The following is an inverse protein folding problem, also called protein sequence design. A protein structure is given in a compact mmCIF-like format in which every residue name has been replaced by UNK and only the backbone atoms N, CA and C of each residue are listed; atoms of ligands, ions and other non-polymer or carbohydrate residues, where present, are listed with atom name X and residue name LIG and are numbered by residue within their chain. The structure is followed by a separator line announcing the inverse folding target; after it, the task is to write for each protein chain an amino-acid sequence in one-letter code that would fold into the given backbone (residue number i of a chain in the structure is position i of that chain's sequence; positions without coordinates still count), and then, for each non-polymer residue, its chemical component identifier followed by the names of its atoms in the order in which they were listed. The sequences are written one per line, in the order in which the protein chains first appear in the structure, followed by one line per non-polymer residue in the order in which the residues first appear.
data_IF_131243223387
#
_entry.id   IF_131243223387
#
_cell.length_a   1.000
_cell.length_b   1.000
_cell.length_c   1.000
_cell.angle_alpha   90.00
_cell.angle_beta   90.00
_cell.angle_gamma   90.00
#
_symmetry.space_group_name_H-M   'P 1'
#
loop_
_entity.id
_entity.type
_entity.pdbx_description
1 polymer ?
#
# COMPACT_ATOMS: atom_id res chain seq x y z
N UNK A 1 -37.23 -7.64 -9.29
CA UNK A 1 -36.01 -7.29 -9.65
C UNK A 1 -35.63 -6.46 -10.95
N UNK A 2 -35.89 -4.84 -11.03
CA UNK A 2 -35.28 -4.44 -12.34
C UNK A 2 -34.28 -4.90 -13.07
N UNK A 3 -34.45 -5.31 -14.24
CA UNK A 3 -32.83 -5.58 -15.00
C UNK A 3 -31.36 -4.59 -14.33
N UNK A 4 -32.28 -3.18 -14.83
CA UNK A 4 -31.38 -2.20 -14.45
C UNK A 4 -30.56 -2.79 -13.03
N UNK A 5 -31.69 -3.11 -11.88
CA UNK A 5 -31.12 -3.73 -10.42
C UNK A 5 -30.23 -4.47 -10.66
N UNK A 6 -30.30 -5.38 -11.24
CA UNK A 6 -29.35 -6.76 -11.50
C UNK A 6 -28.41 -6.89 -11.90
N UNK A 7 -28.21 -5.83 -12.90
CA UNK A 7 -26.80 -5.81 -13.46
C UNK A 7 -25.56 -4.65 -12.92
N UNK A 8 -26.86 -3.57 -12.11
CA UNK A 8 -25.71 -2.83 -10.84
C UNK A 8 -24.89 -3.15 -9.87
N UNK A 9 -26.47 -4.79 -9.41
CA UNK A 9 -25.31 -5.01 -7.76
C UNK A 9 -24.88 -6.64 -8.66
N UNK A 10 -24.87 -7.30 -10.10
CA UNK A 10 -23.86 -7.98 -10.57
C UNK A 10 -22.03 -7.62 -10.94
N UNK A 11 -22.07 -5.59 -11.17
CA UNK A 11 -20.67 -4.98 -11.21
C UNK A 11 -20.66 -4.62 -9.96
N UNK A 12 -21.08 -4.63 -9.62
CA UNK A 12 -20.58 -3.75 -7.70
C UNK A 12 -20.67 -4.97 -6.54
N UNK A 13 -20.67 -6.17 -7.17
CA UNK A 13 -20.10 -7.51 -6.81
C UNK A 13 -18.62 -8.03 -7.19
N UNK A 14 -18.46 -7.74 -8.36
CA UNK A 14 -17.29 -7.85 -9.02
C UNK A 14 -16.19 -7.23 -8.84
N UNK A 15 -16.34 -5.84 -8.54
CA UNK A 15 -15.72 -4.81 -8.18
C UNK A 15 -14.91 -4.85 -6.77
N UNK A 16 -15.91 -5.34 -6.17
CA UNK A 16 -15.79 -5.86 -4.78
C UNK A 16 -14.94 -6.86 -4.82
N UNK A 17 -14.68 -7.77 -5.19
CA UNK A 17 -14.01 -8.47 -5.29
C UNK A 17 -12.51 -9.06 -6.09
N UNK A 18 -13.20 -7.68 -7.07
CA UNK A 18 -11.68 -7.45 -7.83
C UNK A 18 -10.38 -6.35 -6.47
N UNK A 19 -11.69 -5.85 -5.89
CA UNK A 19 -10.62 -5.06 -4.63
C UNK A 19 -10.14 -5.81 -3.46
N UNK A 20 -11.29 -6.32 -3.12
CA UNK A 20 -10.07 -7.27 -2.13
C UNK A 20 -9.27 -8.27 -2.41
N UNK A 21 -9.14 -8.91 -3.77
CA UNK A 21 -8.17 -9.53 -4.11
C UNK A 21 -6.72 -8.37 -4.08
N UNK A 22 -6.57 -6.96 -4.07
CA UNK A 22 -5.48 -6.00 -4.76
C UNK A 22 -5.26 -5.50 -2.95
N UNK A 23 -5.79 -5.69 -2.50
CA UNK A 23 -5.55 -5.47 -0.86
C UNK A 23 -4.65 -6.65 -0.05
N UNK A 24 -3.81 -6.95 -0.31
CA UNK A 24 -2.91 -7.66 0.58
C UNK A 24 -3.62 -7.33 2.25
N UNK A 25 -2.97 -7.93 3.17
CA UNK A 25 -3.23 -7.65 4.76
C UNK A 25 -2.54 -6.44 5.00
N UNK A 26 -2.93 -5.31 5.54
CA UNK A 26 -2.14 -4.15 6.02
C UNK A 26 -0.97 -4.61 7.21
N UNK A 27 -0.90 -5.91 8.20
CA UNK A 27 -0.02 -6.06 9.06
C UNK A 27 0.92 -7.01 7.84
N UNK A 28 2.19 -6.41 8.43
CA UNK A 28 3.35 -7.16 8.27
C UNK A 28 3.45 -8.76 8.65
N UNK A 29 3.74 -9.40 7.61
CA UNK A 29 3.54 -10.75 8.26
C UNK A 29 4.39 -11.02 9.29
N UNK A 30 3.98 -11.72 10.29
CA UNK A 30 4.52 -12.01 11.56
C UNK A 30 6.00 -12.76 10.86
N UNK A 31 7.22 -12.23 11.23
CA UNK A 31 8.14 -13.20 11.40
C UNK A 31 9.09 -13.29 12.48
N UNK A 32 9.39 -14.38 12.68
CA UNK A 32 10.29 -14.86 13.82
C UNK A 32 11.51 -13.37 14.75
N UNK A 33 11.60 -13.70 15.73
CA UNK A 33 12.95 -12.62 15.89
C UNK A 33 14.02 -12.96 14.77
N UNK A 34 14.43 -14.20 15.17
CA UNK A 34 15.42 -14.98 14.34
C UNK A 34 15.34 -14.49 12.99
N UNK A 35 14.39 -15.02 12.43
CA UNK A 35 14.00 -14.45 10.58
C UNK A 35 14.43 -12.78 10.41
N UNK A 36 13.98 -12.05 11.32
CA UNK A 36 14.11 -10.70 11.38
C UNK A 36 15.60 -10.38 11.18
N UNK A 37 16.67 -10.65 12.16
CA UNK A 37 17.68 -10.84 12.07
C UNK A 37 18.33 -11.57 10.82
N UNK A 38 18.10 -12.27 10.35
CA UNK A 38 18.30 -12.66 9.23
C UNK A 38 18.12 -11.79 7.75
N UNK A 39 16.23 -11.26 8.13
CA UNK A 39 16.30 -10.63 6.85
C UNK A 39 16.77 -9.26 7.31
N UNK A 40 17.38 -8.56 7.96
CA UNK A 40 18.10 -7.15 8.15
C UNK A 40 19.71 -7.43 7.49
N UNK A 41 19.86 -8.44 8.06
CA UNK A 41 21.78 -8.93 8.03
C UNK A 41 21.70 -9.12 6.32
N UNK A 42 20.63 -9.80 5.98
CA UNK A 42 20.46 -9.30 4.33
C UNK A 42 20.22 -8.22 3.70
N UNK A 43 19.13 -7.25 4.09
CA UNK A 43 18.82 -6.23 3.76
C UNK A 43 20.28 -5.17 3.70
N UNK A 44 21.13 -5.31 4.70
CA UNK A 44 21.77 -4.59 4.90
C UNK A 44 23.36 -5.04 4.14
N UNK A 45 23.32 -6.05 3.57
CA UNK A 45 23.98 -6.59 2.47
C UNK A 45 24.23 -5.83 1.15
N UNK A 46 22.39 -6.03 1.21
CA UNK A 46 22.27 -4.81 -0.35
C UNK A 46 21.66 -3.56 0.08
N UNK A 47 22.83 -2.83 -0.12
CA UNK A 47 22.25 -0.98 0.76
C UNK A 47 21.18 -0.26 0.42
N UNK A 48 21.36 0.69 1.54
CA UNK A 48 20.00 1.57 1.44
C UNK A 48 20.13 2.55 0.65
N UNK A 49 19.84 2.59 -0.76
CA UNK A 49 19.64 4.29 -1.36
C UNK A 49 18.25 4.56 -1.16
N UNK A 50 18.41 5.09 0.36
CA UNK A 50 16.83 5.74 0.29
C UNK A 50 17.18 7.21 0.27
N UNK A 51 16.41 7.73 -0.56
CA UNK A 51 16.26 8.95 -0.88
C UNK A 51 16.14 10.12 0.26
N UNK A 52 16.56 11.09 -0.01
CA UNK A 52 16.81 12.31 1.05
C UNK A 52 15.66 12.47 1.43
N UNK A 53 15.81 12.02 2.61
CA UNK A 53 14.88 13.52 3.89
C UNK A 53 13.69 14.46 2.75
N UNK A 54 12.28 14.00 3.97
CA UNK A 54 11.42 15.67 4.10
C UNK A 54 12.64 16.60 4.97
N UNK A 55 12.78 17.88 3.87
CA UNK A 55 13.16 18.60 4.46
C UNK A 55 12.74 19.66 3.77
N UNK A 56 12.00 20.77 4.56
CA UNK A 56 11.33 22.26 4.15
C UNK A 56 9.59 22.60 3.96
N UNK A 57 9.22 22.26 4.96
CA UNK A 57 8.16 23.20 5.29
C UNK A 57 7.95 24.81 4.88
N UNK A 58 6.85 24.36 3.73
CA UNK A 58 5.51 25.74 3.33
C UNK A 58 6.77 27.09 3.39
N UNK A 59 6.56 27.44 1.64
CA UNK A 59 6.34 29.05 1.53
C UNK A 59 5.63 29.00 0.66
N UNK A 60 3.91 29.04 0.63
CA UNK A 60 3.13 29.69 -0.87
C UNK A 60 2.97 30.75 -1.06
N UNK A 61 4.02 31.44 -1.62
CA UNK A 61 4.09 33.35 -1.83
C UNK A 61 3.05 33.48 -2.48
N UNK A 62 1.98 34.39 -2.37
CA UNK A 62 0.52 34.93 -3.49
C UNK A 62 1.82 35.68 -4.29
N UNK A 63 1.25 35.33 -5.32
CA UNK A 63 1.58 36.25 -6.80
C UNK A 63 0.57 37.76 -6.53
N UNK A 64 1.63 38.93 -7.21
CA UNK A 64 1.14 39.91 -7.54
C UNK A 64 -0.06 40.30 -8.41
#
# INVERSE_FOLDING_TARGET
MNRKKKINQTLIAKDKKKKAKLHGSNKPKYVSKADRERLAQLAVADGPELGSSDAVVSEHQPAN
#
